data_IF_512469068386
#
_entry.id   IF_512469068386
#
_cell.length_a   1.000
_cell.length_b   1.000
_cell.length_c   1.000
_cell.angle_alpha   90.00
_cell.angle_beta   90.00
_cell.angle_gamma   90.00
#
_symmetry.space_group_name_H-M   'P 1'
#
loop_
_entity.id
_entity.type
_entity.pdbx_description
1 polymer ?
#
# COMPACT_ATOMS: atom_id res chain seq x y z
N UNK A 1 -9.81 -12.11 -1.58
CA UNK A 1 -8.81 -11.41 -1.96
C UNK A 1 -8.64 -10.36 -3.03
N UNK A 2 -9.66 -9.65 -3.46
CA UNK A 2 -10.60 -9.04 -4.25
C UNK A 2 -9.52 -7.85 -4.16
N UNK A 3 -9.52 -7.03 -2.67
CA UNK A 3 -9.57 -6.11 -2.36
C UNK A 3 -7.69 -5.80 -2.48
N UNK A 4 -6.89 -6.76 -2.92
CA UNK A 4 -5.33 -7.03 -2.83
C UNK A 4 -5.48 -6.74 -4.28
N UNK A 5 -6.24 -7.69 -5.28
CA UNK A 5 -5.96 -7.09 -6.44
C UNK A 5 -6.49 -5.90 -7.22
N UNK A 6 -7.43 -5.08 -6.26
CA UNK A 6 -8.18 -3.70 -7.00
C UNK A 6 -7.09 -3.02 -6.78
N UNK A 7 -5.81 -3.39 -5.74
CA UNK A 7 -5.05 -1.84 -5.15
C UNK A 7 -3.76 -2.13 -6.35
N UNK A 8 -3.90 -3.48 -6.55
CA UNK A 8 -2.61 -4.09 -7.80
C UNK A 8 -2.86 -3.07 -8.72
N UNK A 9 -4.05 -3.41 -9.51
CA UNK A 9 -4.69 -2.88 -10.66
C UNK A 9 -4.01 -1.26 -10.56
N UNK A 10 -4.96 -1.12 -9.35
CA UNK A 10 -5.06 0.46 -9.49
C UNK A 10 -3.52 1.18 -9.50
N UNK A 11 -2.29 0.75 -8.43
CA UNK A 11 -1.29 1.54 -8.52
C UNK A 11 -0.25 0.60 -9.71
N UNK A 12 -0.84 0.26 -10.82
CA UNK A 12 -0.24 -0.49 -12.00
C UNK A 12 1.19 -1.37 -11.58
N UNK A 13 0.58 -2.32 -10.77
CA UNK A 13 1.42 -3.23 -10.39
C UNK A 13 1.51 -4.42 -11.36
N UNK A 14 2.88 -4.63 -11.67
CA UNK A 14 3.18 -5.63 -13.55
C UNK A 14 3.60 -6.52 -12.57
N UNK A 15 2.77 -7.61 -12.70
CA UNK A 15 3.37 -9.20 -12.27
C UNK A 15 4.17 -9.57 -13.19
N UNK A 16 4.88 -9.33 -14.55
CA UNK A 16 6.15 -9.89 -14.99
C UNK A 16 7.15 -9.34 -13.97
N UNK A 17 7.41 -7.96 -13.73
CA UNK A 17 8.50 -7.53 -13.26
C UNK A 17 8.00 -7.39 -11.64
N UNK A 18 7.24 -7.53 -11.17
CA UNK A 18 7.08 -7.72 -9.78
C UNK A 18 7.20 -5.81 -9.00
N UNK A 19 6.75 -4.90 -9.73
CA UNK A 19 6.75 -3.61 -9.23
C UNK A 19 5.88 -2.62 -9.42
N UNK A 20 5.50 -2.07 -8.72
CA UNK A 20 4.50 -0.92 -8.79
C UNK A 20 5.11 0.07 -9.11
N UNK A 21 4.15 0.91 -10.51
CA UNK A 21 4.30 2.18 -11.56
C UNK A 21 4.10 3.09 -10.54
N UNK A 22 3.51 3.07 -9.83
CA UNK A 22 2.86 4.18 -8.46
C UNK A 22 3.26 3.46 -7.27
N UNK A 23 4.52 3.73 -6.40
CA UNK A 23 4.42 2.94 -5.37
C UNK A 23 4.31 3.74 -4.30
N UNK A 24 4.22 4.89 -4.07
CA UNK A 24 3.59 5.58 -3.27
C UNK A 24 2.03 5.43 -3.07
N UNK A 25 1.73 5.05 -4.01
CA UNK A 25 -0.15 5.13 -3.93
C UNK A 25 -0.78 4.06 -3.35
N UNK A 26 0.41 2.76 -3.60
CA UNK A 26 -0.04 1.83 -2.93
C UNK A 26 0.22 1.55 -1.13
N UNK A 27 1.07 2.19 -0.67
CA UNK A 27 1.58 2.82 0.51
C UNK A 27 0.02 3.68 0.91
N UNK A 28 0.15 4.32 0.12
CA UNK A 28 -1.39 5.69 0.45
C UNK A 28 -2.33 4.91 0.66
N UNK A 29 -3.12 4.00 -0.31
CA UNK A 29 -3.72 3.26 -0.33
C UNK A 29 -4.02 2.26 0.43
N UNK A 30 -2.75 1.33 1.32
CA UNK A 30 -2.94 0.73 2.16
C UNK A 30 -3.02 1.58 3.56
N UNK A 31 -2.48 3.08 3.72
CA UNK A 31 -3.04 3.35 5.07
C UNK A 31 -4.34 4.10 5.09
N UNK A 32 -4.79 4.39 4.12
CA UNK A 32 -6.54 4.85 3.82
C UNK A 32 -7.54 3.62 4.71
N UNK A 33 -7.14 2.56 3.96
CA UNK A 33 -7.57 0.81 3.97
C UNK A 33 -7.82 0.63 5.62
N UNK A 34 -6.25 0.85 5.98
CA UNK A 34 -6.37 0.86 7.21
C UNK A 34 -7.30 1.54 8.53
N UNK A 35 -7.44 2.79 7.70
CA UNK A 35 -8.34 3.47 8.67
C UNK A 35 -10.02 3.50 8.55
N UNK A 36 -10.14 2.99 6.98
CA UNK A 36 -11.34 2.74 7.12
C UNK A 36 -11.82 0.76 8.09
N UNK A 37 -11.18 0.60 7.96
CA UNK A 37 -11.13 -0.34 9.41
C UNK A 37 -11.46 -0.09 10.52
N UNK A 38 -11.58 1.27 11.31
CA UNK A 38 -11.86 1.68 12.11
C UNK A 38 -13.82 2.02 12.24
N UNK A 39 -13.64 1.88 10.89
CA UNK A 39 -15.45 1.56 11.22
C UNK A 39 -15.89 0.30 11.61
N UNK A 40 -14.71 -0.39 11.93
CA UNK A 40 -15.43 -1.05 12.88
C UNK A 40 -15.82 -0.58 14.23
N UNK A 41 -15.42 0.34 14.44
CA UNK A 41 -16.00 0.72 15.98
C UNK A 41 -17.14 1.46 16.26
N UNK A 42 -17.58 1.92 14.55
CA UNK A 42 -18.78 2.23 14.64
C UNK A 42 -19.87 1.34 14.48
N UNK A 43 -19.45 0.39 13.84
CA UNK A 43 -20.47 -0.83 13.52
C UNK A 43 -21.05 -1.53 15.07
N UNK A 44 -19.71 -1.45 15.64
CA UNK A 44 -19.86 -1.84 17.21
C UNK A 44 -21.04 -1.20 18.07
N UNK A 45 -20.77 0.50 18.29
CA UNK A 45 -21.69 1.25 18.33
C UNK A 45 -23.18 1.10 18.14
N UNK A 46 -22.98 1.06 16.83
CA UNK A 46 -24.37 1.08 15.89
C UNK A 46 -25.12 -0.86 16.07
N UNK A 47 -24.51 -1.46 16.79
CA UNK A 47 -24.82 -3.21 16.81
C UNK A 47 -25.08 -3.70 14.99
N UNK A 48 -24.43 -2.79 14.41
CA UNK A 48 -24.12 -3.31 13.24
C UNK A 48 -23.15 -4.52 13.26
N UNK A 49 -23.80 -6.14 13.17
CA UNK A 49 -23.00 -7.29 12.92
C UNK A 49 -22.14 -7.54 11.76
N UNK A 50 -23.07 -7.04 10.85
CA UNK A 50 -22.06 -7.67 9.61
C UNK A 50 -21.29 -6.49 9.17
N UNK A 51 -20.99 -5.03 9.59
CA UNK A 51 -19.89 -4.40 9.68
C UNK A 51 -19.34 -4.52 10.11
N UNK A 52 -19.35 -5.11 11.30
CA UNK A 52 -18.29 -5.50 12.28
C UNK A 52 -17.54 -6.60 11.41
N UNK A 53 -17.88 -8.02 11.07
CA UNK A 53 -17.36 -9.19 10.91
C UNK A 53 -16.34 -8.29 9.62
N UNK A 54 -17.14 -7.78 8.27
CA UNK A 54 -16.51 -7.43 7.30
C UNK A 54 -15.16 -6.30 7.43
N UNK A 55 -15.36 -5.92 8.65
CA UNK A 55 -14.05 -5.34 9.26
C UNK A 55 -13.27 -5.21 10.18
N UNK A 56 -13.35 -6.84 10.60
CA UNK A 56 -12.58 -7.20 11.28
C UNK A 56 -11.55 -8.41 10.41
N UNK A 57 -12.22 -8.99 9.38
CA UNK A 57 -12.02 -10.06 8.36
C UNK A 57 -10.97 -9.06 7.74
N UNK A 58 -11.60 -7.90 7.34
CA UNK A 58 -10.42 -6.97 6.54
C UNK A 58 -9.54 -6.24 7.18
N UNK A 59 -9.35 -6.23 8.69
CA UNK A 59 -8.48 -5.87 9.83
C UNK A 59 -7.59 -7.00 10.01
N UNK A 60 -8.06 -8.80 10.04
CA UNK A 60 -6.85 -9.65 10.35
C UNK A 60 -6.26 -10.12 8.48
N UNK A 61 -6.94 -9.75 7.42
CA UNK A 61 -6.09 -9.81 6.19
C UNK A 61 -5.18 -8.43 6.11
N UNK A 62 -5.30 -7.18 6.45
CA UNK A 62 -4.45 -6.37 6.55
C UNK A 62 -3.23 -6.28 7.35
N UNK A 63 -3.25 -7.17 8.36
CA UNK A 63 -1.99 -6.96 9.20
C UNK A 63 -1.25 -8.44 8.80
N UNK A 64 -1.93 -9.60 9.07
CA UNK A 64 -1.37 -10.70 8.11
C UNK A 64 -0.54 -10.51 6.54
N UNK A 65 -1.66 -9.96 5.63
CA UNK A 65 -0.78 -10.20 4.48
C UNK A 65 -0.59 -9.11 3.49
N UNK A 66 -1.48 -7.95 4.03
CA UNK A 66 -0.93 -6.51 3.42
C UNK A 66 0.47 -5.83 3.21
N UNK A 67 1.11 -6.42 4.24
CA UNK A 67 2.83 -5.72 4.31
C UNK A 67 3.20 -6.56 3.18
N UNK A 68 3.52 -8.11 3.31
CA UNK A 68 3.95 -8.94 2.08
C UNK A 68 3.59 -8.30 0.81
N UNK A 69 2.28 -8.45 0.36
CA UNK A 69 1.84 -8.18 -0.75
C UNK A 69 1.89 -6.92 -1.60
N UNK A 70 1.90 -5.88 -0.36
CA UNK A 70 1.78 -4.45 -1.03
C UNK A 70 3.06 -3.80 -0.52
N UNK A 71 3.02 -3.49 0.74
CA UNK A 71 3.89 -2.10 1.86
C UNK A 71 5.50 -3.20 1.52
N UNK A 72 5.34 -4.03 1.71
CA UNK A 72 7.04 -4.33 1.05
C UNK A 72 7.65 -4.07 -0.12
N UNK A 73 6.43 -4.41 -0.87
CA UNK A 73 6.78 -4.37 -2.38
C UNK A 73 7.00 -3.06 -2.73
N UNK A 74 5.66 -1.70 -2.65
CA UNK A 74 6.11 -0.78 -2.45
C UNK A 74 7.35 -0.23 -1.88
N UNK A 75 7.21 -0.10 -0.80
CA UNK A 75 9.04 0.29 0.28
C UNK A 75 9.90 0.30 -0.88
N UNK A 76 10.01 -1.32 -1.74
CA UNK A 76 11.30 -2.01 -2.10
C UNK A 76 11.46 -1.17 -3.63
N UNK A 77 10.68 -0.70 -4.61
CA UNK A 77 10.35 -0.24 -5.87
C UNK A 77 10.57 1.02 -5.03
N UNK A 78 10.30 1.95 -4.08
CA UNK A 78 10.67 3.69 -3.68
C UNK A 78 12.32 3.21 -3.49
N UNK A 79 12.78 2.25 -2.88
CA UNK A 79 13.95 2.57 -2.44
C UNK A 79 14.91 2.06 -3.89
N UNK A 80 14.52 1.17 -4.21
CA UNK A 80 15.00 1.31 -6.27
C UNK A 80 15.19 2.45 -6.79
N UNK A 81 14.22 2.81 -6.86
CA UNK A 81 13.99 4.34 -7.43
C UNK A 81 14.81 5.41 -7.03
N UNK A 82 15.25 5.48 -5.78
CA UNK A 82 15.89 6.49 -5.07
C UNK A 82 17.51 5.91 -5.32
N UNK A 83 17.81 4.74 -5.43
CA UNK A 83 19.15 4.49 -5.62
C UNK A 83 19.44 4.18 -7.09
N UNK A 84 18.42 4.86 -7.92
CA UNK A 84 18.44 4.42 -9.71
C UNK A 84 18.51 6.22 -10.05
N UNK A 85 18.43 6.84 -8.83
CA UNK A 85 18.25 8.45 -9.51
C UNK A 85 19.85 8.83 -9.87
N UNK A 86 19.95 9.28 -11.38
CA UNK A 86 21.11 9.74 -11.47
C UNK A 86 21.74 11.11 -10.51
N UNK A 87 22.67 10.66 -9.88
CA UNK A 87 23.28 11.37 -9.05
C UNK A 87 23.92 12.74 -10.23
N UNK A 88 23.34 13.77 -10.23
CA UNK A 88 24.10 15.01 -11.20
C UNK A 88 24.50 15.60 -9.86
N UNK A 89 25.78 15.05 -10.37
CA UNK A 89 27.13 15.91 -9.04
C UNK A 89 27.30 16.91 -9.62
N UNK A 90 27.02 18.04 -8.95
CA UNK A 90 26.99 19.49 -9.72
C UNK A 90 28.12 19.35 -10.01
N UNK A 91 28.64 19.93 -11.34
CA UNK A 91 29.78 20.36 -11.65
C UNK A 91 30.38 21.47 -11.05
N UNK A 92 31.06 21.17 -10.40
CA UNK A 92 31.90 22.23 -9.41
C UNK A 92 32.37 23.10 -10.68
N UNK A 93 32.57 24.57 -10.61
CA UNK A 93 33.30 25.56 -11.29
C UNK A 93 34.40 25.65 -10.49
N UNK A 94 35.22 24.94 -11.40
CA UNK A 94 36.69 25.55 -10.88
C UNK A 94 37.05 26.75 -11.62
N UNK A 95 37.03 28.15 -10.75
CA UNK A 95 37.32 28.97 -10.66
C UNK A 95 38.63 29.32 -10.52
#
# INVERSE_FOLDING_TARGET
METVKAVKCTCGYDSETNKFMIPSLANKLGNVLFKVSKLKAQGLISNHKELVRNASEFQDIHGEKWNEMISATASRNIMEAKWNMPTIMPFTEDI
#
